data_IF_921128764324
#
_entry.id   IF_921128764324
#
_cell.length_a   1.000
_cell.length_b   1.000
_cell.length_c   1.000
_cell.angle_alpha   90.00
_cell.angle_beta   90.00
_cell.angle_gamma   90.00
#
_symmetry.space_group_name_H-M   'P 1'
#
loop_
_entity.id
_entity.type
_entity.pdbx_description
1 polymer ?
#
# COMPACT_ATOMS: atom_id res chain seq x y z
N UNK A 1 37.82 13.72 -1.26
CA UNK A 1 37.34 15.05 -2.37
C UNK A 1 35.76 15.05 -1.97
N UNK A 2 35.53 16.33 -0.54
CA UNK A 2 34.35 16.08 0.04
C UNK A 2 33.32 17.04 -0.38
N UNK A 3 33.40 18.21 -1.69
CA UNK A 3 33.29 18.87 -2.35
C UNK A 3 33.66 18.84 -3.84
N UNK A 4 32.32 18.79 -4.94
CA UNK A 4 33.00 18.53 -6.00
C UNK A 4 32.33 19.81 -7.18
N UNK A 5 32.78 20.68 -7.84
CA UNK A 5 31.86 21.29 -8.76
C UNK A 5 30.46 21.01 -9.54
N UNK A 6 29.81 20.36 -8.96
CA UNK A 6 28.63 19.69 -9.21
C UNK A 6 27.64 19.58 -8.24
N UNK A 7 25.96 19.51 -9.01
CA UNK A 7 25.34 19.77 -7.35
C UNK A 7 24.83 18.25 -7.07
N UNK A 8 24.59 17.90 -5.94
CA UNK A 8 24.27 16.80 -5.44
C UNK A 8 22.66 17.28 -5.10
N UNK A 9 22.09 15.96 -5.44
CA UNK A 9 20.69 15.25 -5.30
C UNK A 9 20.03 16.29 -3.80
N UNK A 10 18.96 17.37 -3.93
CA UNK A 10 18.38 18.35 -2.78
C UNK A 10 19.22 19.52 -2.94
N UNK A 11 20.34 19.40 -3.24
CA UNK A 11 21.30 20.87 -2.72
C UNK A 11 21.13 22.30 -3.34
N UNK A 12 21.09 23.49 -2.96
CA UNK A 12 20.70 24.98 -3.36
C UNK A 12 21.52 24.95 -4.43
N UNK A 13 20.75 25.85 -5.55
CA UNK A 13 21.27 26.79 -6.15
C UNK A 13 20.86 27.73 -7.01
N UNK A 14 21.99 28.63 -6.81
CA UNK A 14 21.69 30.21 -7.35
C UNK A 14 21.41 30.22 -8.81
N UNK A 15 21.33 29.39 -9.54
CA UNK A 15 21.32 29.72 -10.87
C UNK A 15 19.77 29.74 -11.46
N UNK A 16 19.15 29.37 -10.36
CA UNK A 16 17.16 29.12 -10.08
C UNK A 16 16.72 29.82 -9.30
N UNK A 17 15.65 30.75 -9.69
CA UNK A 17 14.74 31.38 -8.96
C UNK A 17 14.22 31.04 -7.76
N UNK A 18 14.30 29.77 -7.93
CA UNK A 18 13.42 29.09 -6.73
C UNK A 18 14.17 28.58 -6.08
N UNK A 19 15.73 28.57 -5.90
CA UNK A 19 16.72 28.55 -5.03
C UNK A 19 17.06 26.42 -5.24
N UNK A 20 16.46 25.77 -5.74
CA UNK A 20 16.85 24.51 -5.90
C UNK A 20 17.24 23.97 -7.60
N UNK A 21 17.93 23.28 -7.08
CA UNK A 21 18.99 22.11 -7.87
C UNK A 21 18.11 21.52 -8.85
N UNK A 22 17.09 20.76 -7.81
CA UNK A 22 16.24 19.56 -8.42
C UNK A 22 15.14 20.12 -9.38
N UNK A 23 14.82 19.95 -10.52
CA UNK A 23 13.70 20.52 -11.56
C UNK A 23 12.95 19.87 -11.40
N UNK A 24 11.50 20.17 -11.09
CA UNK A 24 10.24 19.85 -11.06
C UNK A 24 10.05 18.98 -12.36
N UNK A 25 9.32 17.89 -12.73
CA UNK A 25 9.29 17.33 -14.09
C UNK A 25 8.27 18.24 -14.83
N UNK A 26 8.85 18.27 -16.44
CA UNK A 26 8.44 18.63 -17.70
C UNK A 26 6.64 18.20 -17.82
N UNK A 27 5.79 19.08 -17.65
CA UNK A 27 4.33 18.57 -17.81
C UNK A 27 4.54 18.28 -19.37
N UNK A 28 3.95 17.26 -19.67
CA UNK A 28 4.01 16.14 -20.77
C UNK A 28 4.67 15.38 -21.12
N UNK A 29 5.97 15.38 -20.35
CA UNK A 29 7.00 14.17 -20.45
C UNK A 29 6.80 12.98 -19.51
N UNK A 30 7.24 11.49 -20.11
CA UNK A 30 7.38 10.53 -19.58
C UNK A 30 9.09 10.27 -19.51
N UNK A 31 9.22 9.67 -18.33
CA UNK A 31 10.96 9.27 -18.24
C UNK A 31 10.78 7.54 -19.19
N UNK A 32 11.89 7.88 -19.66
CA UNK A 32 12.42 6.70 -20.33
C UNK A 32 11.96 5.23 -19.72
N UNK A 33 11.21 4.35 -20.29
CA UNK A 33 11.29 3.30 -19.55
C UNK A 33 9.72 3.14 -18.81
N UNK A 34 8.95 4.30 -18.48
CA UNK A 34 8.31 4.66 -17.30
C UNK A 34 6.72 4.48 -18.60
N UNK A 35 6.61 4.90 -20.18
CA UNK A 35 5.97 4.45 -20.79
C UNK A 35 4.68 2.72 -20.37
N UNK A 36 3.66 3.42 -19.63
CA UNK A 36 2.50 2.35 -19.73
C UNK A 36 1.37 3.00 -21.16
N UNK A 37 0.92 1.61 -21.57
CA UNK A 37 -0.32 1.53 -22.35
C UNK A 37 -1.49 0.90 -21.46
N UNK A 38 -1.73 0.71 -20.21
CA UNK A 38 -2.64 -0.15 -19.64
C UNK A 38 -3.19 0.91 -18.45
N UNK A 39 -3.91 1.92 -18.50
CA UNK A 39 -5.03 2.76 -17.47
C UNK A 39 -5.31 2.40 -17.09
N UNK A 40 -5.47 0.68 -16.43
CA UNK A 40 -6.20 -0.12 -15.41
C UNK A 40 -4.89 -0.14 -14.50
N UNK A 41 -3.48 -0.17 -14.79
CA UNK A 41 -2.51 -0.94 -14.24
C UNK A 41 -2.39 0.86 -13.41
N UNK A 42 -1.94 1.46 -14.22
CA UNK A 42 -1.80 2.98 -13.76
C UNK A 42 -2.36 3.86 -12.76
N UNK A 43 -3.49 3.81 -13.27
CA UNK A 43 -4.86 4.53 -12.70
C UNK A 43 -6.21 3.70 -11.73
N UNK A 44 -6.07 2.51 -11.66
CA UNK A 44 -7.14 1.71 -11.89
C UNK A 44 -8.40 1.97 -12.04
N UNK A 45 -8.37 2.73 -12.97
CA UNK A 45 -9.28 2.69 -13.67
C UNK A 45 -9.46 1.93 -14.99
N UNK A 46 -11.08 1.76 -15.65
CA UNK A 46 -11.05 1.25 -16.45
C UNK A 46 -12.32 2.03 -17.20
N UNK A 47 -12.03 3.21 -18.67
CA UNK A 47 -12.81 3.91 -19.03
C UNK A 47 -13.59 4.87 -18.06
N UNK A 48 -12.32 5.41 -17.81
CA UNK A 48 -12.13 6.62 -16.76
C UNK A 48 -13.06 6.32 -15.18
N UNK A 49 -13.42 5.33 -15.01
CA UNK A 49 -14.40 4.43 -14.12
C UNK A 49 -13.68 3.61 -12.49
N UNK A 50 -13.67 4.14 -11.65
CA UNK A 50 -12.82 2.99 -10.76
C UNK A 50 -13.23 1.92 -10.91
N UNK A 51 -12.32 1.30 -11.24
CA UNK A 51 -12.61 -0.62 -11.38
C UNK A 51 -12.28 -1.50 -10.45
N UNK A 52 -12.97 -2.83 -10.65
CA UNK A 52 -12.80 -3.64 -9.41
C UNK A 52 -11.54 -4.91 -10.02
N UNK A 53 -10.73 -5.03 -9.42
CA UNK A 53 -10.56 -6.31 -10.29
C UNK A 53 -9.07 -5.84 -9.63
N UNK A 54 -8.16 -7.09 -10.38
CA UNK A 54 -6.44 -6.46 -10.58
C UNK A 54 -5.77 -6.79 -11.99
N UNK A 55 -5.26 -5.99 -12.21
CA UNK A 55 -4.63 -5.78 -13.72
C UNK A 55 -3.48 -6.75 -13.77
N UNK A 56 -3.42 -7.50 -12.86
CA UNK A 56 -2.31 -8.94 -12.93
C UNK A 56 -2.83 -9.66 -11.51
N UNK A 57 -2.48 -11.01 -12.37
CA UNK A 57 -2.69 -12.18 -11.26
C UNK A 57 -2.25 -12.13 -9.99
N UNK A 58 -3.07 -11.75 -8.97
CA UNK A 58 -2.48 -12.05 -7.46
C UNK A 58 -1.86 -13.66 -7.01
N UNK A 59 -0.83 -13.64 -6.56
CA UNK A 59 0.00 -14.81 -6.31
C UNK A 59 0.66 -14.38 -4.53
N UNK A 60 0.93 -15.84 -4.33
CA UNK A 60 1.42 -15.52 -2.67
C UNK A 60 2.48 -14.30 -2.71
N UNK A 61 3.53 -14.43 -3.85
CA UNK A 61 4.43 -13.18 -3.68
C UNK A 61 4.12 -11.73 -4.08
N UNK A 62 3.06 -11.65 -4.80
CA UNK A 62 2.46 -10.23 -4.83
C UNK A 62 1.95 -9.62 -2.86
N UNK A 63 1.29 -10.51 -2.68
CA UNK A 63 0.74 -10.55 -1.07
C UNK A 63 1.97 -9.87 -0.20
N UNK A 64 3.04 -11.00 -0.29
CA UNK A 64 3.90 -10.66 -0.10
C UNK A 64 4.74 -9.70 -0.26
N UNK A 65 5.10 -9.42 -1.08
CA UNK A 65 5.35 -8.09 -1.68
C UNK A 65 4.90 -6.95 -0.83
N UNK A 66 3.37 -7.18 -1.00
CA UNK A 66 2.26 -5.65 -0.25
C UNK A 66 2.39 -5.80 1.14
N UNK A 67 2.63 -7.05 1.66
CA UNK A 67 2.96 -6.85 3.13
C UNK A 67 3.95 -5.53 3.34
N UNK A 68 5.12 -6.22 2.90
CA UNK A 68 6.57 -5.52 3.01
C UNK A 68 6.34 -4.10 2.88
N UNK A 69 5.87 -3.66 1.75
CA UNK A 69 5.65 -2.27 1.56
C UNK A 69 4.74 -1.97 2.49
N UNK A 70 3.48 -2.20 2.53
CA UNK A 70 2.43 -2.19 3.27
C UNK A 70 3.04 -1.44 5.27
N UNK A 71 4.33 -2.37 5.22
CA UNK A 71 4.36 -2.13 6.38
C UNK A 71 5.51 -0.72 6.89
N UNK A 72 6.65 -0.72 5.47
CA UNK A 72 7.04 0.65 5.26
C UNK A 72 6.18 1.57 5.06
N UNK A 73 5.26 1.84 4.35
CA UNK A 73 4.50 3.13 4.09
C UNK A 73 3.42 3.13 4.43
N UNK A 74 2.49 2.09 5.67
CA UNK A 74 1.14 2.32 5.58
C UNK A 74 0.71 1.99 7.65
N UNK A 75 1.78 0.89 7.79
CA UNK A 75 1.23 0.56 8.87
C UNK A 75 1.26 1.65 10.29
N UNK A 76 2.50 2.68 9.87
CA UNK A 76 2.50 3.96 10.54
C UNK A 76 1.35 4.63 11.26
N UNK A 77 0.69 5.00 10.59
CA UNK A 77 -0.96 5.36 10.53
C UNK A 77 -1.59 4.55 10.67
N UNK A 78 -1.87 3.41 9.86
CA UNK A 78 -3.03 2.33 9.27
C UNK A 78 -2.89 1.12 10.79
N UNK A 79 -2.03 0.93 11.39
CA UNK A 79 -1.83 -0.14 12.23
C UNK A 79 -1.15 -1.43 11.42
N UNK A 80 -0.33 -2.37 12.10
CA UNK A 80 -0.28 -3.59 11.08
C UNK A 80 -1.49 -4.36 10.69
N UNK A 81 -2.56 -4.58 11.41
CA UNK A 81 -3.78 -5.47 11.08
C UNK A 81 -4.64 -3.96 10.49
N UNK A 82 -4.54 -3.31 10.04
CA UNK A 82 -5.24 -2.36 9.17
C UNK A 82 -6.35 -1.36 10.19
N UNK A 83 -6.81 -1.69 11.77
CA UNK A 83 -7.39 -0.78 12.36
C UNK A 83 -7.62 0.32 12.69
N UNK A 84 -6.57 2.00 11.67
CA UNK A 84 -6.34 2.36 12.48
C UNK A 84 -5.49 2.77 13.54
N UNK A 85 -4.90 2.25 14.31
CA UNK A 85 -4.14 2.43 15.50
C UNK A 85 -2.44 2.27 15.37
N UNK A 86 -2.37 3.14 14.15
CA UNK A 86 -0.56 3.19 13.82
C UNK A 86 0.18 3.95 15.06
N UNK A 87 0.76 4.20 15.07
CA UNK A 87 1.79 5.31 16.20
C UNK A 87 1.65 6.68 15.97
N UNK A 88 1.53 7.05 14.43
CA UNK A 88 1.40 8.11 14.23
C UNK A 88 0.01 9.03 14.52
N UNK A 89 -1.61 8.38 14.15
CA UNK A 89 -2.36 8.30 14.97
C UNK A 89 -2.18 8.85 16.58
N UNK A 90 -2.03 8.04 17.17
CA UNK A 90 -1.52 7.86 18.53
C UNK A 90 -0.95 9.11 19.23
N UNK A 91 -0.22 9.89 18.30
CA UNK A 91 0.75 11.19 18.54
C UNK A 91 0.32 12.29 17.88
N UNK A 92 -1.62 11.87 18.17
CA UNK A 92 -2.43 13.18 17.58
C UNK A 92 -2.99 13.55 16.15
N UNK A 93 -2.72 12.95 15.40
CA UNK A 93 -3.03 12.95 13.78
C UNK A 93 -4.35 11.87 14.04
N UNK A 94 -4.96 12.71 12.68
CA UNK A 94 -6.51 12.04 12.26
C UNK A 94 -6.06 10.78 12.50
N UNK A 95 -6.92 9.73 12.83
CA UNK A 95 -6.70 8.07 13.20
C UNK A 95 -7.59 7.92 11.75
N UNK A 96 -6.73 7.31 10.69
CA UNK A 96 -7.62 6.65 9.49
C UNK A 96 -8.71 5.99 10.07
N UNK A 97 -9.49 5.57 8.61
CA UNK A 97 -11.00 4.36 8.99
C UNK A 97 -9.94 3.20 9.14
N UNK A 98 -10.77 2.00 9.75
CA UNK A 98 -10.25 0.61 9.44
C UNK A 98 -10.73 0.26 8.47
N UNK A 99 -9.34 -0.36 7.90
CA UNK A 99 -10.20 -1.69 6.28
C UNK A 99 -11.45 -2.60 6.50
N UNK A 100 -11.46 -3.10 7.92
CA UNK A 100 -12.18 -3.68 8.32
C UNK A 100 -13.59 -3.13 8.25
N UNK A 101 -13.84 -1.81 8.21
CA UNK A 101 -15.30 -1.14 7.71
C UNK A 101 -16.35 -1.54 6.67
N UNK A 102 -17.33 -2.13 6.54
CA UNK A 102 -18.28 -2.36 5.73
C UNK A 102 -18.07 -1.31 4.60
N UNK A 103 -18.23 -0.08 4.39
CA UNK A 103 -17.83 0.57 3.32
C UNK A 103 -16.05 0.45 2.57
N UNK A 104 -15.00 0.10 3.59
CA UNK A 104 -13.88 0.10 3.08
C UNK A 104 -14.14 -1.46 2.35
N UNK A 105 -14.37 -2.49 2.91
CA UNK A 105 -14.60 -3.47 2.43
C UNK A 105 -15.21 -4.02 0.61
N UNK A 106 -16.21 -2.99 1.23
CA UNK A 106 -17.23 -3.21 -0.60
C UNK A 106 -16.21 -2.45 -1.58
N UNK A 107 -15.31 -1.51 -0.91
CA UNK A 107 -14.87 -0.25 -1.91
C UNK A 107 -14.13 -1.33 -3.41
N UNK A 108 -14.27 -0.77 -4.39
CA UNK A 108 -13.42 -1.42 -5.50
C UNK A 108 -12.26 -1.27 -5.06
N UNK A 109 -11.25 -1.84 -5.81
CA UNK A 109 -9.73 -2.19 -5.98
C UNK A 109 -8.89 -0.92 -6.00
N UNK A 110 -9.22 -0.35 -7.54
CA UNK A 110 -9.19 0.84 -7.88
C UNK A 110 -9.48 2.28 -7.19
N UNK A 111 -10.62 1.63 -6.45
CA UNK A 111 -10.43 2.94 -5.27
C UNK A 111 -9.64 3.05 -4.36
N UNK A 112 -9.16 2.10 -3.84
CA UNK A 112 -8.46 1.69 -2.42
C UNK A 112 -6.71 2.22 -3.77
N UNK A 113 -6.61 1.89 -4.73
CA UNK A 113 -5.43 2.24 -5.76
C UNK A 113 -5.37 4.11 -5.93
N UNK A 114 -6.86 4.30 -5.94
CA UNK A 114 -6.51 6.03 -6.34
C UNK A 114 -6.52 6.88 -5.39
N UNK A 115 -6.94 6.55 -3.76
CA UNK A 115 -7.12 6.93 -2.77
C UNK A 115 -4.95 6.77 -2.61
N UNK A 116 -4.47 6.02 -2.33
CA UNK A 116 -3.01 5.81 -2.69
C UNK A 116 -2.31 6.91 -3.31
N UNK A 117 -2.70 6.66 -4.38
CA UNK A 117 -1.91 7.44 -5.44
C UNK A 117 -2.06 8.78 -5.81
N UNK A 118 -3.14 9.38 -5.08
CA UNK A 118 -3.99 10.74 -5.38
C UNK A 118 -4.34 11.60 -3.41
N UNK A 119 -3.90 10.63 -2.73
CA UNK A 119 -4.85 11.28 -1.52
C UNK A 119 -5.54 11.50 -1.37
N UNK A 120 -6.25 11.15 -0.27
CA UNK A 120 -7.90 11.49 0.21
C UNK A 120 -7.82 12.07 1.48
N UNK A 121 -8.81 12.98 1.96
CA UNK A 121 -8.62 14.18 2.73
C UNK A 121 -6.91 14.17 3.98
N UNK A 122 -6.94 14.11 4.76
CA UNK A 122 -5.79 14.13 5.30
C UNK A 122 -4.79 12.92 4.93
N UNK A 123 -5.04 12.15 4.46
CA UNK A 123 -3.74 11.13 3.72
C UNK A 123 -2.90 11.52 2.43
N UNK A 124 -1.42 11.82 2.66
CA UNK A 124 -1.02 12.39 1.29
C UNK A 124 -1.28 11.47 -0.22
N UNK A 125 -0.65 11.91 -1.02
CA UNK A 125 -0.30 11.47 -2.21
C UNK A 125 1.15 10.30 -1.88
N UNK A 126 0.68 9.25 -2.53
CA UNK A 126 1.81 8.25 -2.26
C UNK A 126 2.28 7.91 -4.15
N UNK A 127 1.72 8.22 -4.98
CA UNK A 127 1.88 8.14 -6.50
C UNK A 127 3.20 8.38 -7.19
N UNK A 128 4.13 9.32 -6.21
CA UNK A 128 5.81 9.98 -6.48
C UNK A 128 6.79 8.69 -5.80
N UNK A 129 6.29 7.97 -5.05
CA UNK A 129 7.38 7.41 -4.37
C UNK A 129 6.66 6.06 -4.07
N UNK A 130 5.71 5.24 -4.56
CA UNK A 130 5.28 4.02 -4.53
C UNK A 130 4.99 4.15 -6.01
N UNK A 131 5.69 2.53 -6.70
CA UNK A 131 5.40 2.89 -8.11
C UNK A 131 4.14 1.54 -8.20
N UNK A 132 3.29 2.05 -9.41
CA UNK A 132 1.76 1.33 -9.48
C UNK A 132 2.35 -0.20 -9.26
N UNK A 133 2.88 -1.00 -9.61
CA UNK A 133 3.75 -2.03 -9.21
C UNK A 133 3.59 -2.48 -7.76
N UNK A 134 3.40 -1.97 -7.05
CA UNK A 134 3.83 -2.05 -5.39
C UNK A 134 2.60 -1.60 -4.75
N UNK A 135 2.05 -0.63 -5.37
CA UNK A 135 0.67 -0.25 -4.88
C UNK A 135 -0.51 -0.74 -5.17
N UNK A 136 -0.54 -1.93 -6.06
CA UNK A 136 -1.05 -2.97 -6.64
C UNK A 136 -0.94 -4.19 -5.53
N UNK A 137 0.27 -4.34 -5.03
CA UNK A 137 0.62 -5.37 -4.15
C UNK A 137 0.12 -4.95 -3.00
N UNK A 138 0.04 -3.66 -2.89
CA UNK A 138 -0.38 -3.14 -1.26
C UNK A 138 -2.10 -2.71 -1.13
N UNK A 139 -2.45 -2.87 -2.14
CA UNK A 139 -3.76 -3.35 -1.87
C UNK A 139 -4.35 -5.25 -2.35
N UNK A 140 -3.14 -5.78 -2.98
CA UNK A 140 -3.60 -7.30 -2.95
C UNK A 140 -3.33 -7.65 -0.77
N UNK A 141 -2.84 -7.15 -0.51
CA UNK A 141 -2.30 -7.09 0.50
C UNK A 141 -3.67 -6.88 1.75
N UNK A 142 -3.84 -5.39 1.29
CA UNK A 142 -5.02 -5.15 2.10
C UNK A 142 -6.04 -5.77 1.98
N UNK A 143 -6.50 -6.43 0.92
CA UNK A 143 -7.53 -7.74 0.72
C UNK A 143 -7.66 -8.92 1.54
N UNK A 144 -6.28 -9.38 1.92
CA UNK A 144 -5.39 -10.56 2.95
C UNK A 144 -5.95 -9.79 3.90
N UNK A 145 -5.95 -8.55 4.21
CA UNK A 145 -5.81 -8.28 5.71
C UNK A 145 -7.42 -8.44 6.10
N UNK A 146 -8.85 -7.85 5.29
CA UNK A 146 -9.37 -7.70 5.16
C UNK A 146 -10.21 -9.09 5.61
N UNK A 147 -9.67 -9.59 4.80
CA UNK A 147 -10.12 -11.50 4.56
C UNK A 147 -9.93 -12.38 6.23
N UNK A 148 -8.67 -12.09 6.57
CA UNK A 148 -8.30 -12.44 8.05
C UNK A 148 -8.69 -12.40 9.00
N UNK A 149 -10.03 -11.00 8.81
CA UNK A 149 -10.27 -10.72 10.50
C UNK A 149 -11.90 -10.62 9.48
N UNK A 150 -12.35 -11.38 8.62
CA UNK A 150 -13.45 -11.61 8.31
C UNK A 150 -14.09 -12.36 7.51
N UNK A 151 -13.06 -14.04 7.51
CA UNK A 151 -13.25 -15.17 6.91
C UNK A 151 -14.59 -15.88 7.32
N UNK A 152 -14.87 -16.57 6.47
CA UNK A 152 -16.04 -17.68 6.82
C UNK A 152 -15.73 -18.67 6.67
N UNK A 153 -16.21 -19.68 7.00
CA UNK A 153 -16.11 -21.24 6.86
C UNK A 153 -15.88 -21.79 5.13
N UNK A 154 -16.51 -21.03 4.78
CA UNK A 154 -17.26 -21.13 3.10
C UNK A 154 -15.42 -20.83 2.65
N UNK A 155 -14.86 -19.60 2.77
CA UNK A 155 -13.71 -19.30 2.49
C UNK A 155 -12.57 -19.86 2.26
N UNK A 156 -12.62 -21.26 3.38
CA UNK A 156 -11.70 -22.05 3.76
C UNK A 156 -11.84 -23.08 2.36
N UNK A 157 -10.97 -23.77 1.76
CA UNK A 157 -10.74 -24.74 0.79
C UNK A 157 -11.85 -26.28 1.24
N UNK A 158 -12.54 -26.95 0.26
CA UNK A 158 -13.04 -28.26 1.12
C UNK A 158 -11.95 -28.73 2.08
N UNK A 159 -10.78 -29.43 1.16
CA UNK A 159 -9.72 -29.65 1.98
C UNK A 159 -9.00 -29.79 3.15
N UNK A 160 -9.36 -28.91 3.32
CA UNK A 160 -9.10 -28.23 5.24
C UNK A 160 -10.01 -27.78 5.89
N UNK A 161 -11.11 -27.72 5.36
CA UNK A 161 -12.44 -27.66 6.66
C UNK A 161 -12.56 -28.50 7.72
N UNK A 162 -12.02 -29.82 7.55
CA UNK A 162 -11.94 -30.91 8.45
C UNK A 162 -10.59 -30.29 10.06
N UNK A 163 -9.37 -29.50 9.05
CA UNK A 163 -8.88 -29.51 10.22
C UNK A 163 -9.31 -28.25 11.21
N UNK A 164 -10.23 -27.54 11.08
CA UNK A 164 -11.05 -26.27 11.83
C UNK A 164 -11.92 -27.01 12.78
N UNK A 165 -12.28 -28.55 13.20
CA UNK A 165 -12.85 -29.06 14.17
C UNK A 165 -12.15 -29.50 14.81
N UNK A 166 -10.40 -29.86 14.38
CA UNK A 166 -9.66 -30.83 15.03
C UNK A 166 -9.18 -29.84 16.24
N UNK A 167 -9.09 -30.72 17.32
CA UNK A 167 -8.37 -29.84 18.62
C UNK A 167 -7.55 -29.27 18.31
N UNK A 168 -6.85 -28.58 18.87
CA UNK A 168 -5.40 -27.81 18.89
C UNK A 168 -4.58 -29.25 19.24
N UNK A 169 -3.40 -28.93 18.62
CA UNK A 169 -2.28 -29.64 18.51
C UNK A 169 -2.21 -29.37 20.38
N UNK A 170 -2.07 -30.62 20.63
CA UNK A 170 -1.35 -30.26 22.29
C UNK A 170 0.40 -29.94 21.84
N UNK A 171 0.83 -28.93 22.69
CA UNK A 171 1.94 -28.67 21.88
C UNK A 171 2.67 -27.15 21.54
N UNK A 172 1.61 -26.19 20.93
CA UNK A 172 1.69 -25.13 20.71
C UNK A 172 1.81 -24.16 21.56
N UNK A 173 2.80 -23.89 22.36
CA UNK A 173 3.10 -22.72 22.65
C UNK A 173 3.20 -21.31 22.52
N UNK A 174 2.48 -20.13 22.52
CA UNK A 174 2.96 -18.95 21.89
C UNK A 174 4.30 -18.52 22.55
N UNK A 175 5.15 -18.76 21.19
CA UNK A 175 5.88 -18.07 21.57
C UNK A 175 6.07 -16.48 22.04
N UNK A 176 5.44 -16.51 23.30
CA UNK A 176 6.03 -14.43 23.53
C UNK A 176 7.75 -14.42 23.83
N UNK A 177 8.32 -13.95 22.29
CA UNK A 177 9.52 -12.91 22.16
C UNK A 177 9.13 -11.85 23.07
N UNK A 178 9.89 -11.90 24.08
CA UNK A 178 9.77 -10.86 25.07
C UNK A 178 11.39 -9.75 24.18
N UNK A 179 10.86 -8.63 25.01
CA UNK A 179 11.92 -7.25 25.32
C UNK A 179 12.62 -7.43 24.65
N UNK A 180 12.58 -6.31 23.52
CA UNK A 180 13.95 -4.82 23.84
C UNK A 180 13.70 -4.07 22.72
#
# INVERSE_FOLDING_TARGET
>A
MANQPRYDPLETSDFFADGMSARPRIAGTVARGDLSTDPFFDTGKIDGKLADGFPMAVSRELIDRGHQRYDIYCSQCHGRIGDGNGMIPSRGFRKPPSFHTQTLRTATTGHLFDVMTNGFGAMPPYGSMIPPSDRWAIVAYMRALQLSQNATVGDVPPADRAKLDAPPAAGAAPAHGGSH
#
